data_IF_792129863963
#
_entry.id   IF_792129863963
#
_cell.length_a   1.000
_cell.length_b   1.000
_cell.length_c   1.000
_cell.angle_alpha   90.00
_cell.angle_beta   90.00
_cell.angle_gamma   90.00
#
_symmetry.space_group_name_H-M   'P 1'
#
loop_
_entity.id
_entity.type
_entity.pdbx_description
1 polymer ?
#
# COMPACT_ATOMS: atom_id res chain seq x y z
N UNK A 1 -7.64 -13.60 -2.94
CA UNK A 1 -7.21 -12.10 -2.39
C UNK A 1 -7.63 -11.02 -3.28
N UNK A 2 -8.25 -9.88 -2.52
CA UNK A 2 -8.34 -8.39 -3.23
C UNK A 2 -7.62 -7.67 -3.00
N UNK A 3 -7.11 -6.88 -3.82
CA UNK A 3 -5.76 -5.97 -3.42
C UNK A 3 -6.63 -4.56 -3.84
N UNK A 4 -6.79 -3.51 -3.13
CA UNK A 4 -7.22 -2.13 -3.92
C UNK A 4 -5.94 -1.11 -4.08
N UNK A 5 -5.73 -0.40 -4.96
CA UNK A 5 -4.56 -0.08 -6.03
C UNK A 5 -5.26 1.56 -5.98
N UNK A 6 -4.58 2.21 -5.69
CA UNK A 6 -4.91 3.84 -6.07
C UNK A 6 -3.18 4.45 -6.06
N UNK A 7 -3.90 5.52 -7.03
CA UNK A 7 -2.68 6.40 -7.32
C UNK A 7 -3.04 7.33 -7.53
N UNK A 8 -1.87 9.02 -7.60
CA UNK A 8 -2.24 10.35 -8.41
C UNK A 8 -2.04 10.39 -9.88
N UNK A 9 -1.95 11.33 -10.10
CA UNK A 9 -1.71 11.75 -11.62
C UNK A 9 -0.03 11.45 -11.98
N UNK A 10 0.44 11.39 -11.09
CA UNK A 10 2.06 10.82 -11.56
C UNK A 10 2.25 9.32 -11.59
N UNK A 11 1.33 8.68 -10.83
CA UNK A 11 1.65 7.15 -10.94
C UNK A 11 1.06 6.33 -11.72
N UNK A 12 -0.14 6.94 -12.63
CA UNK A 12 -0.99 6.12 -13.63
C UNK A 12 -0.22 4.87 -14.24
N UNK A 13 1.00 5.42 -14.78
CA UNK A 13 1.55 4.03 -15.85
C UNK A 13 2.30 3.17 -14.94
N UNK A 14 2.71 3.27 -13.92
CA UNK A 14 3.44 2.53 -12.70
C UNK A 14 2.30 1.92 -12.24
N UNK A 15 0.85 2.77 -11.65
CA UNK A 15 -0.65 1.64 -11.23
C UNK A 15 -0.61 0.46 -11.97
N UNK A 16 -1.31 1.20 -13.51
CA UNK A 16 -1.61 0.42 -14.29
C UNK A 16 -0.37 -1.15 -14.49
N UNK A 17 1.24 -0.79 -14.21
CA UNK A 17 2.15 -2.45 -14.52
C UNK A 17 1.91 -3.27 -13.15
N UNK A 18 1.65 -2.35 -12.36
CA UNK A 18 1.42 -3.37 -10.95
C UNK A 18 0.25 -3.89 -10.87
N UNK A 19 -1.12 -3.22 -11.47
CA UNK A 19 -2.18 -3.65 -11.56
C UNK A 19 -2.25 -4.94 -12.39
N UNK A 20 -1.51 -4.99 -13.57
CA UNK A 20 -1.25 -6.08 -14.00
C UNK A 20 -0.96 -7.31 -13.99
N UNK A 21 0.59 -6.60 -13.22
CA UNK A 21 1.25 -7.77 -12.53
C UNK A 21 0.40 -8.70 -11.33
N UNK A 22 -0.35 -7.98 -10.78
CA UNK A 22 -1.09 -8.38 -9.29
C UNK A 22 -1.98 -9.62 -9.98
N UNK A 23 -2.65 -9.25 -11.39
CA UNK A 23 -3.67 -10.19 -11.98
C UNK A 23 -3.07 -11.35 -12.51
N UNK A 24 -1.71 -11.09 -13.04
CA UNK A 24 -1.10 -11.90 -13.80
C UNK A 24 -0.54 -13.36 -12.30
N UNK A 25 -0.59 -12.40 -11.20
CA UNK A 25 0.11 -13.19 -10.23
C UNK A 25 -1.51 -14.29 -9.67
N UNK A 26 -2.77 -13.95 -9.80
CA UNK A 26 -4.20 -14.48 -9.30
C UNK A 26 -4.73 -13.75 -8.59
N UNK A 27 -4.47 -12.07 -8.86
CA UNK A 27 -4.88 -11.24 -7.30
C UNK A 27 -6.00 -10.41 -7.80
N UNK A 28 -7.21 -10.72 -7.30
CA UNK A 28 -8.30 -9.75 -7.77
C UNK A 28 -7.44 -8.33 -7.12
N UNK A 29 -7.63 -7.23 -8.71
CA UNK A 29 -7.74 -5.83 -8.37
C UNK A 29 -8.83 -5.28 -8.56
N UNK A 30 -9.00 -3.95 -7.27
CA UNK A 30 -10.16 -2.99 -7.30
C UNK A 30 -9.10 -1.53 -7.76
N UNK A 31 -9.65 -0.94 -9.03
CA UNK A 31 -8.72 0.03 -9.01
C UNK A 31 -9.60 1.51 -8.16
N UNK A 32 -8.75 2.13 -7.37
CA UNK A 32 -9.47 3.64 -6.91
C UNK A 32 -8.64 4.36 -6.94
N UNK A 33 -7.66 4.31 -7.83
CA UNK A 33 -6.77 5.32 -8.01
C UNK A 33 -7.33 6.17 -9.63
N UNK A 34 -6.77 7.34 -9.97
CA UNK A 34 -7.05 7.87 -11.20
C UNK A 34 -6.34 7.21 -12.18
N UNK A 35 -7.04 7.18 -12.95
CA UNK A 35 -6.70 6.71 -15.01
C UNK A 35 -6.02 8.35 -15.51
N UNK A 36 -6.21 9.28 -15.07
CA UNK A 36 -5.85 10.48 -15.73
C UNK A 36 -4.34 11.13 -15.66
N UNK A 37 -3.89 12.16 -16.41
CA UNK A 37 -2.68 12.53 -15.99
C UNK A 37 -3.04 13.79 -15.05
N UNK A 38 -3.70 14.46 -15.66
CA UNK A 38 -4.39 15.87 -14.79
C UNK A 38 -4.04 16.21 -13.85
N UNK A 39 -3.18 17.08 -13.29
CA UNK A 39 -2.79 16.92 -11.80
C UNK A 39 -4.44 17.11 -10.35
N UNK A 40 -3.91 16.17 -9.68
CA UNK A 40 -4.93 15.91 -8.55
C UNK A 40 -4.42 15.54 -7.48
N UNK A 41 -5.07 15.40 -6.19
CA UNK A 41 -4.42 15.27 -4.98
C UNK A 41 -4.33 14.26 -4.28
N UNK A 42 -3.18 13.75 -3.91
CA UNK A 42 -3.05 12.57 -3.68
C UNK A 42 -3.64 12.04 -2.53
N UNK A 43 -3.74 13.00 -1.08
CA UNK A 43 -4.92 12.48 -0.18
C UNK A 43 -6.01 12.31 -0.51
N UNK A 44 -7.04 12.16 -1.67
CA UNK A 44 -8.40 11.28 -2.05
C UNK A 44 -7.90 9.95 -2.23
N UNK A 45 -7.01 9.74 -2.97
CA UNK A 45 -6.43 8.31 -3.30
C UNK A 45 -6.08 7.55 -1.95
N UNK A 46 -4.90 8.10 -1.54
CA UNK A 46 -4.46 7.44 -0.18
C UNK A 46 -5.79 7.17 0.88
N UNK A 47 -6.77 8.40 0.99
CA UNK A 47 -8.13 7.74 1.52
C UNK A 47 -8.65 6.72 1.33
N UNK A 48 -9.11 7.03 -0.29
CA UNK A 48 -9.57 5.52 -0.38
C UNK A 48 -9.40 3.74 -0.26
N UNK A 49 -7.94 4.21 -0.62
CA UNK A 49 -7.44 2.84 -0.33
C UNK A 49 -7.65 2.55 0.79
N UNK A 50 -7.13 3.62 2.09
CA UNK A 50 -7.28 2.52 3.22
C UNK A 50 -8.73 2.68 3.68
N UNK A 51 -9.53 2.97 3.47
CA UNK A 51 -10.51 3.01 3.84
C UNK A 51 -11.09 1.70 3.00
N UNK A 52 -10.91 1.48 1.88
CA UNK A 52 -11.64 0.14 1.58
C UNK A 52 -10.88 -1.11 2.25
N UNK A 53 -9.65 -1.19 2.41
CA UNK A 53 -8.82 -2.03 3.40
C UNK A 53 -9.11 -1.73 4.82
N UNK A 54 -10.03 -1.05 5.39
CA UNK A 54 -10.40 -0.80 6.51
C UNK A 54 -11.76 -1.19 6.96
N UNK A 55 -12.75 -1.15 5.85
CA UNK A 55 -13.89 -1.49 5.59
C UNK A 55 -13.80 -2.74 5.26
N UNK A 56 -13.11 -3.76 4.73
CA UNK A 56 -12.75 -4.80 4.18
C UNK A 56 -13.34 -5.30 2.92
N UNK A 57 -13.47 -3.94 1.99
CA UNK A 57 -13.68 -4.26 1.12
C UNK A 57 -12.55 -4.76 -0.20
N UNK A 58 -11.54 -4.42 0.64
CA UNK A 58 -9.94 -5.61 0.34
C UNK A 58 -9.11 -5.90 0.92
N UNK A 59 -8.12 -6.81 0.80
CA UNK A 59 -7.58 -7.27 1.72
C UNK A 59 -6.24 -6.78 2.49
N UNK A 60 -6.04 -6.28 1.21
CA UNK A 60 -4.69 -5.39 1.24
C UNK A 60 -5.00 -4.28 0.46
N UNK A 61 -3.92 -2.81 0.75
CA UNK A 61 -3.71 -1.94 -0.50
C UNK A 61 -2.38 -1.63 -0.81
N UNK A 62 -2.56 -1.22 -1.83
CA UNK A 62 -1.16 -0.43 -2.74
C UNK A 62 -1.39 1.09 -2.59
N UNK A 63 -1.05 2.07 -2.72
CA UNK A 63 -0.40 3.39 -2.66
C UNK A 63 0.25 3.36 -3.71
N UNK A 64 0.83 4.39 -4.73
CA UNK A 64 1.62 5.22 -5.32
C UNK A 64 1.00 6.54 -5.20
N UNK A 65 2.20 7.51 -5.18
CA UNK A 65 2.07 8.93 -5.69
C UNK A 65 4.13 8.95 -6.08
N UNK A 66 4.28 10.46 -6.26
CA UNK A 66 5.57 10.76 -6.80
C UNK A 66 6.76 10.14 -6.21
N UNK A 67 6.72 10.09 -4.75
CA UNK A 67 8.04 9.34 -3.78
C UNK A 67 7.11 8.32 -2.79
N UNK A 68 5.77 8.11 -2.98
CA UNK A 68 5.01 7.52 -1.97
C UNK A 68 4.49 7.81 -0.62
N UNK A 69 5.52 9.11 -0.23
CA UNK A 69 5.22 9.58 0.89
C UNK A 69 3.87 10.27 1.63
N UNK A 70 3.55 10.81 0.44
CA UNK A 70 1.97 12.11 1.18
C UNK A 70 1.03 10.96 0.45
N UNK A 71 0.80 10.12 -0.18
CA UNK A 71 -0.32 9.23 0.03
C UNK A 71 -0.37 7.98 1.26
N UNK A 72 0.98 7.62 1.63
CA UNK A 72 1.13 6.53 2.86
C UNK A 72 0.58 7.70 3.99
N UNK A 73 1.10 8.81 3.89
CA UNK A 73 0.57 9.85 4.94
C UNK A 73 -1.31 9.91 5.17
N UNK A 74 -1.74 9.69 3.96
CA UNK A 74 -3.36 9.93 4.18
C UNK A 74 -3.99 8.39 4.44
N UNK A 75 -3.39 7.51 4.11
CA UNK A 75 -3.86 6.23 4.28
C UNK A 75 -3.55 5.79 5.53
N UNK A 76 -2.70 6.20 6.46
CA UNK A 76 -2.26 6.40 7.53
C UNK A 76 -3.31 7.16 8.63
N UNK A 77 -4.17 8.24 7.93
CA UNK A 77 -4.91 9.04 8.95
C UNK A 77 -6.44 7.99 9.25
N UNK A 78 -6.57 6.80 8.07
CA UNK A 78 -7.75 6.52 8.50
C UNK A 78 -7.06 5.30 9.38
N UNK A 79 -8.34 4.95 10.29
CA UNK A 79 -8.06 3.90 11.63
C UNK A 79 -8.36 2.37 11.24
N UNK A 80 -7.37 1.65 11.53
CA UNK A 80 -6.63 0.55 11.20
C UNK A 80 -5.91 0.30 10.31
N UNK A 81 -5.40 1.08 9.59
CA UNK A 81 -4.23 1.37 8.39
C UNK A 81 -2.96 1.58 9.39
N UNK A 82 -2.16 0.39 8.14
CA UNK A 82 -0.57 0.42 9.09
C UNK A 82 -0.08 0.50 7.37
N UNK A 83 -0.18 1.43 7.01
CA UNK A 83 0.87 1.98 5.47
C UNK A 83 2.22 2.18 5.81
N UNK A 84 3.02 1.21 4.67
CA UNK A 84 4.35 1.70 4.62
C UNK A 84 4.99 2.35 3.11
N UNK A 85 5.99 3.44 3.57
CA UNK A 85 6.44 3.62 2.35
C UNK A 85 7.86 2.70 1.96
N UNK A 86 8.22 2.05 0.86
CA UNK A 86 9.05 1.17 0.95
C UNK A 86 9.86 1.64 -0.51
N UNK A 87 10.73 1.43 -0.50
CA UNK A 87 11.77 1.61 -1.89
C UNK A 87 12.93 0.87 -2.46
N UNK A 88 12.26 -0.32 -1.21
CA UNK A 88 13.38 -1.60 -1.39
C UNK A 88 12.73 -2.60 -0.92
N UNK A 89 12.98 -4.16 -1.38
CA UNK A 89 12.03 -5.15 -1.10
C UNK A 89 12.24 -5.99 0.58
N UNK A 90 13.82 -5.33 0.75
CA UNK A 90 13.35 -5.63 2.55
C UNK A 90 12.45 -5.09 3.86
N UNK A 91 12.86 -3.50 3.19
CA UNK A 91 11.80 -3.07 4.49
C UNK A 91 10.40 -3.41 3.78
N UNK A 92 10.13 -3.98 2.93
CA UNK A 92 8.48 -4.13 2.25
C UNK A 92 8.08 -5.49 3.27
N UNK A 93 8.92 -6.65 3.02
CA UNK A 93 9.03 -8.18 3.63
C UNK A 93 9.07 -7.69 5.30
N UNK A 94 9.57 -7.21 5.92
CA UNK A 94 9.90 -6.90 7.28
C UNK A 94 8.65 -5.91 7.51
N UNK A 95 7.97 -5.40 6.87
CA UNK A 95 6.66 -4.32 7.52
C UNK A 95 5.86 -5.37 7.61
N UNK A 96 5.58 -6.63 6.43
CA UNK A 96 4.40 -7.21 7.15
C UNK A 96 4.78 -8.05 8.06
N UNK A 97 5.96 -9.01 8.06
CA UNK A 97 6.72 -9.98 9.10
C UNK A 97 6.31 -9.30 10.32
N UNK A 98 7.04 -8.09 10.53
CA UNK A 98 7.06 -7.09 11.93
C UNK A 98 6.09 -6.70 12.47
N UNK A 99 5.60 -5.70 11.29
CA UNK A 99 4.72 -4.63 12.15
C UNK A 99 3.20 -4.72 11.19
N UNK A 100 2.62 -6.19 10.51
CA UNK A 100 1.36 -6.57 10.23
C UNK A 100 0.90 -4.95 9.06
N UNK A 101 1.49 -4.64 8.36
CA UNK A 101 1.15 -3.76 7.71
C UNK A 101 0.21 -4.01 6.56
N UNK A 102 -0.52 -3.00 6.51
CA UNK A 102 -1.99 -3.76 5.52
C UNK A 102 -1.86 -2.47 4.23
N UNK A 103 -1.69 -1.33 4.09
CA UNK A 103 -1.25 -0.91 2.88
C UNK A 103 0.55 -0.74 2.58
N UNK A 104 0.76 -0.81 1.11
CA UNK A 104 2.53 -0.85 0.60
C UNK A 104 2.19 0.30 0.27
N UNK A 105 2.97 1.28 -0.06
CA UNK A 105 3.05 2.64 -0.77
C UNK A 105 4.89 2.77 -1.33
N UNK A 106 5.09 3.46 -2.61
CA UNK A 106 5.65 3.38 -2.89
C UNK A 106 6.06 4.65 -4.00
N UNK A 107 6.98 4.82 -4.83
CA UNK A 107 6.88 6.30 -5.48
C UNK A 107 7.41 6.26 -7.32
N UNK A 108 6.63 6.62 -8.19
CA UNK A 108 6.83 6.26 -9.08
C UNK A 108 8.11 7.49 -9.76
N UNK A 109 8.16 8.30 -9.06
CA UNK A 109 9.62 8.77 -9.72
C UNK A 109 10.98 8.76 -8.76
N UNK A 110 10.59 7.67 -7.54
CA UNK A 110 11.48 6.98 -7.12
C UNK A 110 12.19 5.61 -7.59
N UNK A 111 11.28 4.34 -8.01
CA UNK A 111 11.41 2.78 -8.13
C UNK A 111 10.83 3.17 -9.36
N UNK A 112 12.20 2.34 -10.52
CA UNK A 112 11.51 1.40 -11.63
C UNK A 112 10.28 0.66 -11.47
N UNK A 113 9.71 0.33 -12.88
CA UNK A 113 8.55 -0.76 -12.78
C UNK A 113 9.24 -2.19 -12.13
N UNK A 114 10.36 -2.53 -12.35
CA UNK A 114 11.26 -3.68 -11.82
C UNK A 114 11.32 -3.89 -10.68
N UNK A 115 11.97 -2.88 -9.87
CA UNK A 115 11.67 -2.84 -8.61
C UNK A 115 10.61 -2.79 -8.03
N UNK A 116 9.46 -2.08 -8.62
CA UNK A 116 8.07 -2.15 -7.77
C UNK A 116 7.69 -3.35 -7.70
N UNK A 117 7.85 -3.86 -8.85
CA UNK A 117 7.23 -5.90 -8.66
C UNK A 117 8.35 -6.49 -7.95
N UNK A 118 8.97 -6.17 -7.74
CA UNK A 118 10.19 -6.63 -6.43
C UNK A 118 9.41 -6.48 -5.27
N UNK A 119 9.28 -5.11 -4.64
CA UNK A 119 9.05 -4.33 -4.08
C UNK A 119 7.21 -5.78 -3.25
N UNK A 120 6.43 -5.46 -4.51
CA UNK A 120 5.45 -5.83 -4.44
C UNK A 120 5.34 -7.15 -3.82
N UNK A 121 6.05 -7.97 -4.39
CA UNK A 121 6.05 -9.64 -4.57
C UNK A 121 6.62 -9.69 -2.86
N UNK A 122 7.91 -9.37 -2.67
CA UNK A 122 8.41 -10.02 -1.36
C UNK A 122 7.57 -9.15 -0.04
N UNK A 123 6.30 -8.36 -0.27
CA UNK A 123 5.41 -7.51 0.55
C UNK A 123 4.55 -8.70 0.91
N UNK A 124 3.81 -8.98 -0.69
CA UNK A 124 2.46 -10.48 -0.66
C UNK A 124 3.14 -11.18 0.11
N UNK A 125 4.10 -11.78 -0.65
CA UNK A 125 4.39 -13.23 -0.14
C UNK A 125 5.02 -13.63 1.61
N UNK A 126 5.27 -12.44 2.24
CA UNK A 126 5.44 -12.23 3.97
C UNK A 126 3.87 -12.24 4.93
N UNK A 127 4.43 -12.93 5.76
CA UNK A 127 3.15 -13.79 6.67
C UNK A 127 3.58 -13.02 8.00
N UNK A 128 3.06 -11.84 8.40
CA UNK A 128 3.03 -11.67 9.96
C UNK A 128 3.31 -12.77 11.07
N UNK A 129 4.34 -12.78 11.55
CA UNK A 129 5.29 -13.68 12.54
C UNK A 129 3.95 -13.93 13.60
N UNK A 130 3.25 -12.88 14.52
CA UNK A 130 2.64 -12.69 15.79
C UNK A 130 4.00 -12.61 16.71
N UNK A 131 3.80 -13.26 17.81
CA UNK A 131 4.37 -13.05 19.25
C UNK A 131 4.94 -12.01 19.89
N UNK A 132 6.57 -11.45 19.71
CA UNK A 132 6.06 -9.83 20.35
C UNK A 132 5.82 -9.24 19.45
N UNK A 133 5.96 -9.16 18.34
CA UNK A 133 5.18 -8.41 17.01
C UNK A 133 4.12 -7.83 17.10
N UNK A 134 3.14 -8.76 17.72
CA UNK A 134 1.71 -8.78 17.60
C UNK A 134 1.57 -7.50 18.79
N UNK A 135 2.17 -7.69 20.25
CA UNK A 135 1.89 -7.17 21.53
C UNK A 135 2.62 -5.23 20.68
N UNK A 136 3.26 -5.26 20.02
CA UNK A 136 3.95 -3.44 19.78
C UNK A 136 3.15 -3.24 18.91
N UNK A 137 2.61 -4.31 17.55
CA UNK A 137 1.63 -3.66 16.86
C UNK A 137 -0.07 -3.13 17.79
N UNK A 138 -0.11 -3.73 18.44
CA UNK A 138 -1.23 -3.43 19.12
C UNK A 138 -1.20 -2.39 20.31
N UNK A 139 0.33 -2.29 20.58
CA UNK A 139 0.33 -0.80 21.22
C UNK A 139 0.45 0.36 20.15
N UNK A 140 0.98 0.38 18.82
CA UNK A 140 0.80 1.02 17.68
C UNK A 140 -0.71 1.57 17.77
N UNK A 141 -1.50 0.36 17.33
CA UNK A 141 -3.58 0.50 17.61
C UNK A 141 -3.63 1.19 18.57
N UNK A 142 -3.30 0.68 19.97
CA UNK A 142 -3.87 1.96 20.73
C UNK A 142 -3.76 3.66 20.39
N UNK A 143 -2.68 4.24 19.90
CA UNK A 143 -2.39 5.48 19.98
C UNK A 143 -3.90 5.70 18.90
N UNK A 144 -4.36 4.96 18.88
CA UNK A 144 -5.42 5.61 17.56
C UNK A 144 -6.94 6.31 18.71
N UNK A 145 -6.63 5.24 19.19
CA UNK A 145 -8.47 5.22 20.27
C UNK A 145 -7.98 6.39 21.59
N UNK A 146 -7.00 6.70 21.68
CA UNK A 146 -6.79 7.96 23.03
C UNK A 146 -7.42 9.68 22.24
#
# INVERSE_FOLDING_TARGET
MKIAIGNDHTAVDLKNTISDYLKELGYEVINLGTDSRESCDYPIYGEKVGRAVADGEADLGIAICGTGVGISLAANKVKGIRACVCSEPYTAKLSRMHNNSNVLAFGARVVGSELAKMITEAWLDAKFEGGRHERRVNMIMEIENQ
#
